data_IF_368033600734
#
_entry.id   IF_368033600734
#
_cell.length_a   1.000
_cell.length_b   1.000
_cell.length_c   1.000
_cell.angle_alpha   90.00
_cell.angle_beta   90.00
_cell.angle_gamma   90.00
#
_symmetry.space_group_name_H-M   'P 1'
#
loop_
_entity.id
_entity.type
_entity.pdbx_description
1 polymer ?
#
# COMPACT_ATOMS: atom_id res chain seq x y z
N UNK A 1 20.31 -68.30 -59.86
CA UNK A 1 19.40 -67.66 -59.39
C UNK A 1 18.88 -67.67 -58.12
N UNK A 2 17.97 -68.59 -58.14
CA UNK A 2 16.89 -69.13 -56.47
C UNK A 2 17.56 -68.11 -55.38
N UNK A 3 19.06 -68.30 -55.00
CA UNK A 3 19.88 -68.24 -53.90
C UNK A 3 20.00 -66.86 -54.12
N UNK A 4 20.33 -65.88 -54.79
CA UNK A 4 20.13 -64.62 -54.66
C UNK A 4 19.22 -63.82 -54.51
N UNK A 5 18.14 -64.33 -55.14
CA UNK A 5 16.62 -63.52 -54.82
C UNK A 5 16.07 -63.94 -53.42
N UNK A 6 16.50 -65.44 -52.96
CA UNK A 6 16.44 -65.25 -51.72
C UNK A 6 17.04 -64.30 -50.30
N UNK A 7 18.49 -64.07 -50.80
CA UNK A 7 19.08 -63.11 -50.34
C UNK A 7 18.43 -61.63 -50.23
N UNK A 8 18.43 -61.37 -51.59
CA UNK A 8 17.84 -59.97 -51.42
C UNK A 8 16.36 -59.64 -50.81
N UNK A 9 15.18 -61.07 -50.74
CA UNK A 9 13.96 -60.89 -49.82
C UNK A 9 14.46 -60.96 -48.62
N UNK A 10 15.06 -61.32 -48.09
CA UNK A 10 15.96 -61.67 -46.98
C UNK A 10 16.13 -59.68 -46.40
N UNK A 11 17.30 -59.35 -46.87
CA UNK A 11 17.46 -58.21 -47.01
C UNK A 11 16.36 -56.81 -47.33
N UNK A 12 15.59 -57.15 -48.41
CA UNK A 12 14.27 -56.22 -47.94
C UNK A 12 13.33 -56.03 -47.28
N UNK A 13 13.11 -57.53 -46.19
CA UNK A 13 12.63 -57.78 -45.41
C UNK A 13 13.10 -57.15 -44.02
N UNK A 14 14.68 -57.31 -43.47
CA UNK A 14 15.03 -56.45 -42.45
C UNK A 14 15.19 -55.19 -42.91
N UNK A 15 15.38 -54.71 -43.99
CA UNK A 15 15.36 -53.17 -44.41
C UNK A 15 13.89 -52.45 -44.03
N UNK A 16 12.67 -53.07 -43.93
CA UNK A 16 11.34 -53.10 -43.82
C UNK A 16 11.61 -52.79 -42.26
N UNK A 17 11.65 -53.48 -41.45
CA UNK A 17 11.80 -54.11 -40.35
C UNK A 17 12.27 -53.04 -39.72
N UNK A 18 13.97 -52.58 -39.72
CA UNK A 18 14.28 -51.57 -39.30
C UNK A 18 13.62 -49.96 -39.75
N UNK A 19 13.56 -49.66 -40.88
CA UNK A 19 12.85 -48.80 -41.16
C UNK A 19 11.41 -48.46 -40.52
N UNK A 20 10.79 -49.94 -39.92
CA UNK A 20 9.68 -49.45 -38.97
C UNK A 20 10.12 -49.20 -37.76
N UNK A 21 10.98 -49.35 -36.95
CA UNK A 21 11.47 -49.76 -36.00
C UNK A 21 12.08 -47.99 -35.83
N UNK A 22 12.92 -47.64 -36.92
CA UNK A 22 13.23 -45.84 -37.06
C UNK A 22 11.79 -45.38 -36.76
N UNK A 23 10.76 -45.24 -37.42
CA UNK A 23 9.49 -44.66 -37.65
C UNK A 23 8.77 -44.78 -36.08
N UNK A 24 9.11 -46.20 -35.41
CA UNK A 24 8.59 -46.13 -34.19
C UNK A 24 8.78 -45.38 -33.19
N UNK A 25 10.67 -45.35 -33.22
CA UNK A 25 11.73 -44.60 -32.08
C UNK A 25 11.11 -43.44 -32.20
N UNK A 26 11.42 -42.75 -33.60
CA UNK A 26 11.33 -41.56 -33.91
C UNK A 26 9.75 -40.45 -33.37
N UNK A 27 8.84 -41.19 -33.00
CA UNK A 27 7.45 -41.50 -33.22
C UNK A 27 7.07 -41.58 -31.68
N UNK A 28 7.66 -42.13 -30.82
CA UNK A 28 7.77 -41.97 -29.49
C UNK A 28 8.56 -40.93 -28.95
N UNK A 29 9.70 -40.73 -29.53
CA UNK A 29 10.21 -39.21 -28.97
C UNK A 29 9.63 -38.31 -29.45
N UNK A 30 9.19 -38.09 -30.31
CA UNK A 30 8.04 -36.90 -30.72
C UNK A 30 7.29 -36.58 -29.84
N UNK A 31 6.42 -38.00 -29.74
CA UNK A 31 5.08 -37.83 -28.58
C UNK A 31 5.52 -37.40 -27.39
N UNK A 32 6.87 -37.75 -27.04
CA UNK A 32 6.93 -37.52 -25.63
C UNK A 32 8.01 -35.68 -25.80
N UNK A 33 8.45 -35.42 -26.93
CA UNK A 33 8.91 -33.95 -26.93
C UNK A 33 7.50 -33.30 -26.70
N UNK A 34 6.51 -33.37 -27.28
CA UNK A 34 5.21 -33.09 -27.53
C UNK A 34 4.39 -32.60 -26.19
N UNK A 35 4.75 -33.99 -24.95
CA UNK A 35 3.73 -34.04 -23.59
C UNK A 35 4.55 -32.70 -22.72
N UNK A 36 6.41 -32.89 -23.20
CA UNK A 36 7.03 -31.93 -22.34
C UNK A 36 6.84 -30.46 -22.85
N UNK A 37 6.48 -30.46 -23.78
CA UNK A 37 5.93 -28.63 -24.49
C UNK A 37 4.67 -28.40 -23.82
N UNK A 38 3.69 -28.94 -23.87
CA UNK A 38 2.40 -28.55 -23.20
C UNK A 38 2.74 -28.85 -22.12
N UNK A 39 3.67 -29.23 -21.27
CA UNK A 39 3.92 -29.74 -19.69
C UNK A 39 4.52 -27.66 -19.66
N UNK A 40 5.70 -27.75 -20.16
CA UNK A 40 6.32 -26.28 -20.04
C UNK A 40 5.58 -25.23 -20.63
N UNK A 41 4.75 -24.99 -21.66
CA UNK A 41 3.23 -24.29 -21.87
C UNK A 41 2.53 -24.27 -20.41
N UNK A 42 1.76 -24.74 -19.98
CA UNK A 42 1.05 -25.02 -18.55
C UNK A 42 2.23 -23.98 -17.47
N UNK A 43 3.38 -24.53 -17.28
CA UNK A 43 3.93 -23.63 -16.12
C UNK A 43 4.31 -22.21 -16.64
N UNK A 44 4.69 -22.01 -17.93
CA UNK A 44 4.97 -21.19 -18.17
C UNK A 44 3.57 -20.31 -18.00
N UNK A 45 2.35 -20.15 -18.32
CA UNK A 45 0.82 -19.79 -18.27
C UNK A 45 0.86 -19.20 -16.79
N UNK A 46 1.12 -20.29 -15.84
CA UNK A 46 0.93 -20.61 -14.27
C UNK A 46 1.79 -19.69 -14.10
N UNK A 47 2.94 -19.37 -14.14
CA UNK A 47 3.82 -18.16 -13.85
C UNK A 47 3.54 -17.19 -14.34
N UNK A 48 3.59 -16.71 -15.54
CA UNK A 48 2.53 -15.45 -16.01
C UNK A 48 1.36 -15.08 -14.96
N UNK A 49 0.38 -15.98 -14.79
CA UNK A 49 -0.75 -15.54 -14.13
C UNK A 49 -0.17 -15.08 -12.55
N UNK A 50 0.61 -15.65 -12.13
CA UNK A 50 1.29 -15.32 -10.78
C UNK A 50 2.32 -13.94 -10.86
N UNK A 51 2.46 -13.87 -11.68
CA UNK A 51 3.08 -12.41 -11.66
C UNK A 51 2.60 -11.50 -11.91
N UNK A 52 1.28 -11.61 -12.95
CA UNK A 52 0.20 -10.74 -12.89
C UNK A 52 -0.79 -10.62 -11.40
N UNK A 53 -0.63 -11.34 -10.83
CA UNK A 53 -1.60 -11.34 -9.19
C UNK A 53 -0.02 -10.38 -8.22
N UNK A 54 0.68 -11.08 -8.58
CA UNK A 54 1.77 -10.30 -7.72
C UNK A 54 1.51 -8.56 -7.95
N UNK A 55 2.17 -8.86 -9.14
CA UNK A 55 1.93 -6.63 -9.81
C UNK A 55 0.53 -5.99 -9.35
N UNK A 56 -0.46 -7.01 -9.20
CA UNK A 56 -1.92 -6.24 -8.53
C UNK A 56 -1.50 -6.51 -7.13
N UNK A 57 -0.53 -7.30 -6.25
CA UNK A 57 -1.10 -7.63 -4.99
C UNK A 57 0.72 -5.57 -4.49
N UNK A 58 1.11 -5.85 -5.22
CA UNK A 58 2.21 -4.41 -4.89
C UNK A 58 1.46 -3.30 -5.46
N UNK A 59 0.60 -3.21 -6.82
CA UNK A 59 -0.27 -2.07 -7.06
C UNK A 59 -1.18 -1.77 -5.79
N UNK A 60 -1.62 -2.30 -4.51
CA UNK A 60 -2.27 -1.95 -3.47
C UNK A 60 -1.79 -0.91 -2.96
N UNK A 61 -2.09 0.48 -3.32
CA UNK A 61 -1.71 1.63 -2.29
C UNK A 61 -2.61 1.33 -1.20
N UNK A 62 -1.92 1.29 -0.10
CA UNK A 62 -2.46 1.25 1.26
C UNK A 62 -2.45 2.86 1.60
N UNK A 63 -3.50 3.19 2.42
CA UNK A 63 -3.76 4.52 3.05
C UNK A 63 -2.70 5.68 3.85
N UNK A 64 -2.41 4.68 4.38
CA UNK A 64 -0.84 5.05 5.52
C UNK A 64 0.12 5.68 4.52
N UNK A 65 0.58 5.09 3.25
CA UNK A 65 1.33 5.85 2.61
C UNK A 65 1.51 7.48 2.23
N UNK A 66 -0.07 7.68 2.11
CA UNK A 66 -0.30 9.51 1.91
C UNK A 66 -0.70 10.02 3.00
N UNK A 67 0.00 9.17 4.15
CA UNK A 67 -0.05 10.39 5.32
C UNK A 67 1.45 10.80 5.80
N UNK A 68 0.64 12.74 5.36
CA UNK A 68 2.36 12.87 6.44
C UNK A 68 2.46 12.91 7.29
N UNK A 69 3.61 12.34 7.34
CA UNK A 69 4.25 12.12 9.01
C UNK A 69 5.38 13.02 8.97
N UNK A 70 5.91 13.16 10.80
CA UNK A 70 6.83 13.94 10.80
C UNK A 70 8.07 13.15 10.57
N UNK A 71 9.34 13.54 10.50
CA UNK A 71 10.65 13.42 9.67
C UNK A 71 11.19 12.34 10.77
N UNK A 72 12.39 10.90 10.87
CA UNK A 72 12.56 10.31 11.44
C UNK A 72 13.13 10.94 12.45
N UNK A 73 14.03 12.00 12.00
CA UNK A 73 15.32 12.48 12.93
C UNK A 73 14.29 13.50 14.00
N UNK A 74 13.17 13.51 13.88
CA UNK A 74 12.32 15.17 15.15
C UNK A 74 11.44 13.34 15.47
N UNK A 75 10.75 12.81 15.09
CA UNK A 75 9.97 11.18 15.47
C UNK A 75 11.36 10.81 17.02
N UNK A 76 12.65 10.04 16.37
CA UNK A 76 13.66 9.97 17.54
C UNK A 76 13.55 11.24 18.77
N UNK A 77 13.78 12.22 18.42
CA UNK A 77 13.91 13.17 19.24
C UNK A 77 12.66 13.66 20.26
N UNK A 78 11.72 13.56 19.66
CA UNK A 78 10.26 13.98 20.18
C UNK A 78 9.47 12.60 20.93
N UNK A 79 9.65 11.19 20.80
CA UNK A 79 9.13 10.53 20.68
C UNK A 79 9.51 9.93 22.02
N UNK A 80 8.29 9.19 23.05
CA UNK A 80 9.14 8.70 24.50
C UNK A 80 10.07 7.77 23.87
N UNK A 81 11.10 7.18 24.93
CA UNK A 81 11.81 6.07 24.62
C UNK A 81 11.39 4.40 24.14
N UNK A 82 10.50 4.64 25.16
CA UNK A 82 9.67 3.30 24.66
C UNK A 82 9.49 2.82 22.67
N UNK A 83 9.00 3.77 22.20
CA UNK A 83 8.81 3.69 21.21
C UNK A 83 10.12 3.72 20.09
N UNK A 84 10.94 4.41 20.59
CA UNK A 84 12.19 4.82 19.55
C UNK A 84 12.92 3.62 19.88
N UNK A 85 13.26 2.72 20.37
CA UNK A 85 13.85 1.78 20.29
C UNK A 85 13.69 0.30 19.67
N UNK A 86 12.96 0.05 18.22
CA UNK A 86 12.82 -1.09 18.37
C UNK A 86 13.28 -1.06 16.56
N UNK A 87 13.93 -1.71 16.54
CA UNK A 87 15.05 -2.84 15.59
C UNK A 87 13.93 -2.87 14.02
N UNK A 88 12.97 -3.34 13.98
CA UNK A 88 12.03 -3.50 13.05
C UNK A 88 11.55 -3.14 12.71
N UNK A 89 11.42 -2.23 10.92
CA UNK A 89 11.38 -0.81 10.16
C UNK A 89 9.44 -1.14 10.34
N UNK A 90 8.74 -2.87 10.02
CA UNK A 90 7.35 -2.64 10.72
C UNK A 90 7.19 -2.03 11.59
N UNK A 91 7.36 -2.48 13.16
CA UNK A 91 7.19 -2.36 14.10
C UNK A 91 7.34 -0.91 14.33
N UNK A 92 8.41 -0.07 13.62
CA UNK A 92 8.97 0.85 13.67
C UNK A 92 7.42 1.92 13.03
N UNK A 93 7.34 1.94 11.65
CA UNK A 93 6.64 2.80 11.20
C UNK A 93 5.51 2.72 12.11
N UNK A 94 4.75 1.42 12.50
CA UNK A 94 3.05 1.54 13.17
C UNK A 94 3.77 2.44 14.81
N UNK A 95 4.82 2.33 15.23
CA UNK A 95 4.96 3.66 16.36
C UNK A 95 5.06 5.20 16.14
N UNK A 96 5.24 5.27 14.56
CA UNK A 96 5.27 6.49 13.89
C UNK A 96 3.73 7.04 14.17
N UNK A 97 3.07 5.75 13.74
CA UNK A 97 1.66 6.21 12.70
C UNK A 97 0.49 6.50 14.30
N UNK A 98 1.37 5.44 15.05
CA UNK A 98 0.64 5.72 16.49
C UNK A 98 0.79 7.22 17.35
N UNK A 99 2.55 7.48 17.43
CA UNK A 99 2.44 8.97 17.64
C UNK A 99 1.82 9.76 17.00
N UNK A 100 1.95 10.07 15.78
CA UNK A 100 1.33 11.42 15.19
C UNK A 100 -0.34 11.18 15.63
N UNK A 101 -1.02 9.83 15.67
CA UNK A 101 -2.80 9.89 15.94
C UNK A 101 -2.46 10.88 17.36
N UNK A 102 -1.93 10.53 18.05
CA UNK A 102 -1.92 10.94 19.49
C UNK A 102 -1.60 12.42 19.54
N UNK A 103 -0.68 12.47 18.90
CA UNK A 103 -0.30 13.94 18.96
C UNK A 103 -1.47 15.04 18.01
N UNK A 104 -2.03 14.61 17.25
CA UNK A 104 -3.00 15.32 16.37
C UNK A 104 -4.28 15.18 17.55
N UNK A 105 -4.52 13.72 17.97
CA UNK A 105 -5.65 14.23 18.92
C UNK A 105 -5.39 15.11 19.96
N UNK A 106 -4.09 15.58 20.44
CA UNK A 106 -3.80 16.35 21.31
C UNK A 106 -3.48 17.50 21.03
N UNK A 107 -3.75 17.84 19.60
CA UNK A 107 -3.35 19.37 19.15
C UNK A 107 -5.24 19.26 18.47
N UNK A 108 -5.59 18.54 18.35
CA UNK A 108 -7.54 18.87 18.35
C UNK A 108 -7.98 19.31 19.58
N UNK A 109 -7.40 18.81 20.92
CA UNK A 109 -8.03 18.53 21.97
C UNK A 109 -7.41 20.06 22.59
N UNK A 110 -6.52 20.89 22.31
CA UNK A 110 -5.72 22.19 22.96
C UNK A 110 -6.53 23.19 21.59
N UNK A 111 -6.91 22.95 20.42
CA UNK A 111 -7.74 23.65 19.68
C UNK A 111 -9.00 24.10 20.37
N UNK A 112 -9.59 22.99 20.57
CA UNK A 112 -11.28 22.66 21.12
C UNK A 112 -11.17 23.81 22.71
N UNK A 113 -10.17 23.72 23.30
CA UNK A 113 -9.83 24.38 24.34
C UNK A 113 -9.51 26.13 24.54
N UNK A 114 -8.56 26.27 23.39
CA UNK A 114 -8.19 27.28 22.24
C UNK A 114 -9.26 28.46 22.22
N UNK A 115 -10.50 27.53 21.16
CA UNK A 115 -11.15 28.19 20.53
C UNK A 115 -12.73 28.34 21.70
N UNK A 116 -12.76 27.38 22.99
CA UNK A 116 -13.53 27.92 24.14
C UNK A 116 -13.40 29.16 24.42
N UNK A 117 -11.78 29.32 25.22
CA UNK A 117 -11.11 30.76 25.60
C UNK A 117 -11.09 31.87 24.72
N UNK A 118 -11.09 31.52 23.30
CA UNK A 118 -11.05 33.10 22.73
C UNK A 118 -12.59 33.65 22.59
N UNK A 119 -13.90 32.23 22.50
CA UNK A 119 -15.39 32.81 22.46
C UNK A 119 -16.12 33.12 24.06
N UNK A 120 -14.91 32.71 25.41
CA UNK A 120 -15.50 33.10 26.45
C UNK A 120 -14.69 34.38 26.04
N UNK A 121 -13.75 34.86 26.31
CA UNK A 121 -13.43 36.27 25.65
C UNK A 121 -13.90 36.85 25.29
N UNK A 122 -14.52 36.67 24.05
CA UNK A 122 -15.43 37.73 23.04
C UNK A 122 -16.46 38.34 23.71
N UNK A 123 -17.28 36.71 24.20
CA UNK A 123 -18.22 37.61 25.04
C UNK A 123 -18.60 38.38 26.14
N UNK A 124 -17.20 38.47 27.22
CA UNK A 124 -16.89 39.18 28.40
C UNK A 124 -16.51 40.80 27.59
N UNK A 125 -15.84 40.51 26.38
CA UNK A 125 -15.45 42.41 25.40
C UNK A 125 -16.69 42.57 25.32
N UNK A 126 -17.29 41.95 24.67
CA UNK A 126 -18.77 42.30 24.36
C UNK A 126 -19.88 42.89 25.29
N UNK A 127 -19.81 42.30 26.77
CA UNK A 127 -20.16 42.78 27.49
C UNK A 127 -20.04 43.69 28.25
N UNK A 128 -18.53 44.38 28.57
CA UNK A 128 -18.03 44.90 28.92
C UNK A 128 -17.93 46.54 28.06
N UNK A 129 -18.04 45.73 26.91
CA UNK A 129 -17.95 47.23 25.86
C UNK A 129 -19.81 47.57 26.05
N UNK A 130 -20.85 47.13 26.44
CA UNK A 130 -22.43 47.42 26.19
C UNK A 130 -22.44 47.98 27.68
N UNK A 131 -21.49 47.45 28.58
CA UNK A 131 -21.32 48.52 29.96
C UNK A 131 -20.51 49.40 29.78
N UNK A 132 -19.54 49.74 29.11
CA UNK A 132 -19.40 50.82 28.85
C UNK A 132 -19.98 52.11 28.02
N UNK A 133 -20.39 51.29 27.12
CA UNK A 133 -21.78 52.38 26.33
C UNK A 133 -23.08 53.17 27.39
N UNK A 134 -23.51 51.86 28.37
CA UNK A 134 -24.54 52.66 29.00
C UNK A 134 -23.84 53.37 30.33
N UNK A 135 -22.68 53.37 30.37
CA UNK A 135 -21.69 54.87 31.33
C UNK A 135 -22.00 55.74 30.75
N UNK A 136 -21.37 55.93 29.55
CA UNK A 136 -21.31 56.73 28.62
C UNK A 136 -22.44 57.57 28.84
N UNK A 137 -23.63 56.79 28.62
CA UNK A 137 -24.70 57.34 28.49
C UNK A 137 -25.18 58.25 29.86
N UNK A 138 -25.06 57.36 30.90
CA UNK A 138 -25.50 58.17 32.64
C UNK A 138 -24.67 59.29 32.60
N UNK A 139 -23.16 59.13 31.98
CA UNK A 139 -22.28 60.78 32.23
C UNK A 139 -22.84 61.59 30.96
N UNK A 140 -23.33 61.16 29.87
CA UNK A 140 -23.99 62.48 29.23
C UNK A 140 -24.92 62.88 30.00
N UNK A 141 -26.19 62.39 30.54
CA UNK A 141 -26.88 62.97 31.30
C UNK A 141 -26.71 63.31 32.67
N UNK A 142 -25.93 62.97 33.54
CA UNK A 142 -25.74 63.65 34.58
C UNK A 142 -24.47 65.42 34.51
N UNK A 143 -24.11 65.11 32.88
CA UNK A 143 -23.69 66.76 32.76
C UNK A 143 -24.60 67.65 31.72
N UNK A 144 -25.24 66.71 31.12
CA UNK A 144 -26.68 67.54 31.02
C UNK A 144 -27.58 68.01 32.07
N UNK A 145 -27.64 67.34 32.77
CA UNK A 145 -28.55 67.40 34.36
C UNK A 145 -27.52 69.14 34.97
N UNK A 146 -26.29 69.11 34.88
CA UNK A 146 -25.57 70.18 35.51
C UNK A 146 -25.15 71.48 34.71
N UNK A 147 -25.63 71.76 33.99
CA UNK A 147 -25.74 72.47 32.63
C UNK A 147 -26.34 73.33 32.66
N UNK A 148 -27.94 72.79 33.36
CA UNK A 148 -29.12 73.73 33.94
C UNK A 148 -29.04 74.20 35.07
#
# INVERSE_FOLDING_TARGET
ASTLFLKLQRLNRAGHALAKQSKTETLDAKQNMDRLHLSLQNLSYERAYLKKELAKCEDIETSYQNVELVSEDEFMRTAPAILSTEIDPHARMLNRLQFELDERKRLVDEEKELVAKRDALIKENKAKKAELENLDKDLEALVKVRVR
#
